data_IF_285956300560
#
_entry.id   IF_285956300560
#
_cell.length_a   1.000
_cell.length_b   1.000
_cell.length_c   1.000
_cell.angle_alpha   90.00
_cell.angle_beta   90.00
_cell.angle_gamma   90.00
#
_symmetry.space_group_name_H-M   'P 1'
#
loop_
_entity.id
_entity.type
_entity.pdbx_description
1 polymer ?
#
# COMPACT_ATOMS: atom_id res chain seq x y z
N UNK A 1 -18.53 6.45 -10.45
CA UNK A 1 -16.76 7.59 -10.05
C UNK A 1 -15.84 7.16 -10.83
N UNK A 2 -15.48 8.06 -11.63
CA UNK A 2 -14.26 7.39 -12.77
C UNK A 2 -13.16 7.06 -11.83
N UNK A 3 -12.40 6.38 -12.21
CA UNK A 3 -11.07 6.42 -11.57
C UNK A 3 -10.17 6.60 -12.40
N UNK A 4 -9.61 7.51 -13.02
CA UNK A 4 -8.61 7.87 -13.82
C UNK A 4 -7.05 7.28 -13.42
N UNK A 5 -6.90 6.30 -13.55
CA UNK A 5 -5.48 5.45 -12.90
C UNK A 5 -4.98 5.27 -11.16
N UNK A 6 -5.98 6.33 -10.92
CA UNK A 6 -5.93 5.54 -9.01
C UNK A 6 -6.34 4.05 -9.12
N UNK A 7 -5.53 3.53 -7.82
CA UNK A 7 -5.56 2.10 -7.52
C UNK A 7 -6.37 2.23 -6.85
N UNK A 8 -7.68 1.38 -6.20
CA UNK A 8 -8.17 0.59 -4.77
C UNK A 8 -7.76 -0.76 -4.81
N UNK A 9 -7.33 -0.46 -3.21
CA UNK A 9 -7.55 -1.88 -2.51
C UNK A 9 -8.09 -1.46 -1.11
N UNK A 10 -8.80 -2.80 -0.87
CA UNK A 10 -9.40 -3.48 0.53
C UNK A 10 -8.86 -4.23 1.16
N UNK A 11 -9.24 -4.00 2.38
CA UNK A 11 -8.26 -4.80 3.46
C UNK A 11 -8.91 -4.45 5.01
N UNK A 12 -8.88 -5.58 5.96
CA UNK A 12 -9.37 -4.95 7.33
C UNK A 12 -7.67 -4.13 7.96
N UNK A 13 -7.75 -3.27 7.94
CA UNK A 13 -6.75 -1.94 8.36
C UNK A 13 -5.99 -2.09 9.69
N UNK A 14 -7.51 -1.96 10.57
CA UNK A 14 -8.33 -1.53 12.03
C UNK A 14 -7.61 -2.77 12.98
N UNK A 15 -8.51 -3.41 12.49
CA UNK A 15 -8.30 -4.96 12.77
C UNK A 15 -10.00 -5.18 13.66
N UNK A 16 -10.92 -4.23 13.19
CA UNK A 16 -12.69 -4.14 13.49
C UNK A 16 -13.68 -5.07 12.32
N UNK A 17 -12.62 -6.30 11.85
CA UNK A 17 -13.34 -7.10 10.73
C UNK A 17 -14.43 -6.28 9.65
N UNK A 18 -14.24 -5.28 9.41
CA UNK A 18 -14.68 -4.88 8.34
C UNK A 18 -13.58 -4.32 7.01
N UNK A 19 -13.63 -4.37 6.14
CA UNK A 19 -12.53 -3.66 5.14
C UNK A 19 -12.61 -2.27 5.04
N UNK A 20 -11.83 -2.10 4.96
CA UNK A 20 -11.79 -0.37 4.89
C UNK A 20 -10.90 -0.19 3.41
N UNK A 21 -10.68 0.78 2.65
CA UNK A 21 -10.44 1.15 1.50
C UNK A 21 -9.13 2.23 1.02
N UNK A 22 -8.26 1.46 0.61
CA UNK A 22 -7.49 2.18 -0.01
C UNK A 22 -7.37 3.00 -1.63
N UNK A 23 -7.02 4.49 -1.63
CA UNK A 23 -7.16 5.26 -2.97
C UNK A 23 -5.32 5.64 -2.85
N UNK A 24 -4.66 5.21 -3.99
CA UNK A 24 -3.40 6.18 -4.29
C UNK A 24 -3.88 6.88 -5.54
N UNK A 25 -3.13 7.79 -5.38
CA UNK A 25 -3.13 8.89 -6.60
C UNK A 25 -2.33 8.67 -7.78
N UNK A 26 -2.86 8.80 -8.50
CA UNK A 26 -2.39 7.99 -10.25
C UNK A 26 -0.81 9.17 -10.15
N UNK A 27 -0.50 8.72 -11.60
CA UNK A 27 0.97 8.93 -11.85
C UNK A 27 1.23 10.27 -12.13
N UNK A 28 2.36 11.16 -11.58
CA UNK A 28 2.83 12.32 -12.14
C UNK A 28 1.86 13.60 -11.21
N UNK A 29 1.36 12.85 -10.03
CA UNK A 29 0.46 13.37 -9.32
C UNK A 29 1.90 13.52 -8.25
N UNK A 30 1.17 13.60 -6.87
CA UNK A 30 1.89 13.89 -5.55
C UNK A 30 1.41 12.60 -4.80
N UNK A 31 2.59 12.27 -4.30
CA UNK A 31 2.40 10.51 -3.69
C UNK A 31 1.30 10.27 -2.78
N UNK A 32 0.50 10.73 -2.79
CA UNK A 32 -0.58 10.92 -1.78
C UNK A 32 -1.35 9.43 -1.37
N UNK A 33 -1.55 9.38 -0.24
CA UNK A 33 -2.23 8.07 0.03
C UNK A 33 -3.64 7.96 1.31
N UNK A 34 -4.67 8.03 0.75
CA UNK A 34 -6.04 8.08 1.43
C UNK A 34 -6.63 6.57 1.74
N UNK A 35 -6.58 7.03 3.21
CA UNK A 35 -7.32 5.32 4.49
C UNK A 35 -8.52 5.51 4.24
N UNK A 36 -9.20 5.14 4.20
CA UNK A 36 -10.66 5.53 4.00
C UNK A 36 -11.52 4.05 4.87
N UNK A 37 -12.51 4.34 5.92
CA UNK A 37 -13.60 3.39 5.86
C UNK A 37 -14.45 3.32 5.23
N UNK A 38 -15.09 1.81 5.09
CA UNK A 38 -16.09 1.81 4.10
C UNK A 38 -17.23 2.65 3.66
N UNK A 39 -17.34 3.64 4.53
CA UNK A 39 -18.44 4.43 4.26
C UNK A 39 -18.03 6.27 3.68
N UNK A 40 -16.88 6.08 3.52
CA UNK A 40 -16.00 7.38 2.86
C UNK A 40 -15.42 8.00 3.77
N UNK A 41 -15.43 7.27 5.04
CA UNK A 41 -15.03 8.52 6.45
C UNK A 41 -13.22 8.61 6.11
N UNK A 42 -12.56 9.84 6.08
CA UNK A 42 -11.31 9.58 5.60
C UNK A 42 -10.80 9.29 7.52
N UNK A 43 -10.01 8.25 7.19
CA UNK A 43 -9.23 7.87 8.24
C UNK A 43 -7.94 8.58 8.91
N UNK A 44 -7.11 8.62 7.46
CA UNK A 44 -5.88 9.06 7.25
C UNK A 44 -5.60 9.18 6.00
N UNK A 45 -4.67 10.27 5.80
CA UNK A 45 -4.26 10.80 4.57
C UNK A 45 -2.77 11.14 5.08
N UNK A 46 -1.71 10.50 3.86
CA UNK A 46 -0.44 10.84 4.31
C UNK A 46 0.62 10.74 2.45
N UNK A 47 1.62 10.95 2.61
CA UNK A 47 2.13 10.53 1.45
C UNK A 47 3.51 9.80 1.99
N UNK A 48 2.79 8.56 0.77
CA UNK A 48 3.67 7.03 1.26
C UNK A 48 5.59 7.75 0.97
N UNK A 49 5.65 8.33 0.10
CA UNK A 49 7.14 9.01 -0.65
C UNK A 49 7.23 10.25 -0.40
N UNK A 50 8.51 10.57 -0.56
CA UNK A 50 8.94 12.02 -0.58
C UNK A 50 7.41 12.36 -1.65
N UNK A 51 7.25 14.15 -0.71
CA UNK A 51 6.49 15.17 -1.30
C UNK A 51 6.54 15.61 -3.20
N UNK A 52 8.45 15.10 -3.45
CA UNK A 52 8.61 15.76 -4.89
C UNK A 52 8.46 14.87 -5.36
N UNK A 53 8.30 13.64 -5.04
CA UNK A 53 7.77 11.91 -5.89
C UNK A 53 6.84 12.12 -7.20
N UNK A 54 7.43 11.86 -8.38
CA UNK A 54 6.43 11.85 -9.69
C UNK A 54 6.41 10.65 -9.94
N UNK A 55 6.87 9.75 -9.52
CA UNK A 55 6.94 7.88 -9.90
C UNK A 55 5.53 7.60 -9.72
N UNK A 56 5.38 6.41 -10.77
CA UNK A 56 4.15 5.71 -9.90
C UNK A 56 4.55 5.13 -8.94
N UNK A 57 3.16 4.31 -7.73
CA UNK A 57 3.02 3.45 -6.90
C UNK A 57 2.26 2.49 -7.15
N UNK A 58 2.45 1.25 -6.75
CA UNK A 58 1.50 -0.09 -6.48
C UNK A 58 1.36 0.33 -4.85
N UNK A 59 -0.14 -0.41 -4.64
CA UNK A 59 -0.38 -0.72 -3.02
C UNK A 59 -0.96 -2.16 -2.91
N UNK A 60 -0.52 -2.61 -1.82
CA UNK A 60 -1.05 -3.95 -1.58
C UNK A 60 -1.45 -4.38 -0.32
N UNK A 61 -2.21 -4.59 0.26
CA UNK A 61 -2.79 -5.26 1.85
C UNK A 61 -2.28 -6.60 2.21
N UNK A 62 -1.98 -6.82 3.33
CA UNK A 62 -2.06 -8.33 4.33
C UNK A 62 -1.96 -8.21 5.75
N UNK A 63 -1.59 -8.80 6.38
CA UNK A 63 -0.96 -8.84 7.68
C UNK A 63 0.03 -9.71 7.33
N UNK A 64 1.15 -8.66 7.50
CA UNK A 64 2.43 -8.88 7.97
C UNK A 64 3.52 -9.67 8.89
N UNK A 65 2.70 -8.89 9.75
CA UNK A 65 3.36 -8.68 11.09
C UNK A 65 2.51 -9.76 12.38
N UNK A 66 1.39 -10.40 11.71
CA UNK A 66 0.70 -11.23 12.24
C UNK A 66 0.20 -10.73 13.39
N UNK A 67 -0.34 -9.71 13.51
CA UNK A 67 -0.91 -8.82 14.67
C UNK A 67 -2.90 -9.23 14.22
N UNK A 68 -3.01 -9.87 12.91
CA UNK A 68 -4.68 -9.79 12.61
C UNK A 68 -5.57 -8.63 11.94
N UNK A 69 -4.27 -7.70 11.70
CA UNK A 69 -4.63 -6.47 11.11
C UNK A 69 -3.72 -6.20 9.54
N UNK A 70 -4.53 -6.01 8.43
CA UNK A 70 -3.58 -5.83 7.47
C UNK A 70 -2.90 -4.59 7.29
N UNK A 71 -1.50 -4.63 7.19
CA UNK A 71 -0.49 -3.80 7.06
C UNK A 71 -1.06 -2.95 5.09
N UNK A 72 -0.70 -2.33 5.24
CA UNK A 72 -0.43 -1.31 4.02
C UNK A 72 1.27 -1.07 3.07
N UNK A 73 0.94 -2.06 2.09
CA UNK A 73 2.84 -2.17 1.08
C UNK A 73 2.41 -1.15 0.18
N UNK A 74 3.24 -0.11 -0.10
CA UNK A 74 3.43 0.83 -1.05
C UNK A 74 4.64 0.46 -1.85
N UNK A 75 4.87 0.34 -3.17
CA UNK A 75 5.59 -0.39 -4.28
C UNK A 75 6.18 0.56 -5.04
N UNK A 76 6.94 1.46 -4.89
CA UNK A 76 7.36 2.53 -6.58
C UNK A 76 7.30 1.66 -7.72
N UNK A 77 7.11 2.07 -9.05
CA UNK A 77 7.86 1.72 -9.92
C UNK A 77 9.69 1.93 -10.40
N UNK A 78 9.85 2.77 -9.73
CA UNK A 78 11.34 2.68 -9.86
C UNK A 78 12.04 3.62 -8.52
N UNK A 79 13.26 3.70 -8.13
CA UNK A 79 14.46 4.33 -7.24
C UNK A 79 14.24 4.24 -5.95
N UNK A 80 13.24 3.58 -5.18
CA UNK A 80 12.74 3.41 -4.03
C UNK A 80 12.67 2.75 -3.33
N UNK A 81 12.29 2.51 -2.05
CA UNK A 81 12.02 1.12 -0.86
C UNK A 81 10.60 0.97 -1.28
N UNK A 82 10.49 -0.03 -1.10
CA UNK A 82 9.01 -0.60 -0.35
C UNK A 82 8.75 -0.33 1.00
N UNK A 83 8.03 -0.16 1.12
CA UNK A 83 7.57 0.37 2.53
C UNK A 83 6.30 -0.63 3.00
N UNK A 84 6.34 -0.96 4.02
CA UNK A 84 4.95 -1.84 4.78
C UNK A 84 4.41 -0.50 6.15
N UNK A 85 3.09 -0.44 6.21
CA UNK A 85 2.76 0.73 7.19
C UNK A 85 1.69 -0.19 7.77
N UNK A 86 1.51 0.24 9.01
CA UNK A 86 0.51 0.01 10.10
C UNK A 86 -0.85 0.76 9.85
N UNK A 87 -1.55 0.51 10.03
CA UNK A 87 -3.44 1.83 10.58
C UNK A 87 -3.04 3.06 10.83
N UNK A 88 -1.98 3.04 11.84
CA UNK A 88 -1.42 4.31 12.38
C UNK A 88 -0.50 4.82 11.61
N UNK A 89 0.34 4.63 10.21
CA UNK A 89 0.98 5.30 9.30
C UNK A 89 2.40 5.26 9.96
N UNK A 90 2.63 4.05 10.67
CA UNK A 90 3.95 3.65 10.88
C UNK A 90 4.60 2.83 9.96
N UNK A 91 5.34 3.45 9.14
CA UNK A 91 6.31 2.41 8.83
C UNK A 91 7.23 1.15 9.80
N UNK A 92 6.68 -0.19 9.47
CA UNK A 92 7.67 -0.88 10.39
C UNK A 92 8.32 -1.62 9.62
N UNK A 93 8.60 -1.57 8.24
CA UNK A 93 9.46 -2.27 7.27
C UNK A 93 9.65 -1.62 5.91
N UNK A 94 11.14 -1.77 5.72
CA UNK A 94 11.34 -1.25 4.27
C UNK A 94 12.44 -2.06 3.49
N UNK A 95 12.21 -2.60 2.51
CA UNK A 95 13.16 -3.29 1.64
C UNK A 95 12.94 -2.63 0.00
N UNK A 96 14.17 -2.87 -0.71
CA UNK A 96 14.81 -2.57 -1.94
C UNK A 96 13.67 -3.58 -2.78
N UNK A 97 13.21 -2.84 -3.96
CA UNK A 97 12.22 -3.14 -5.01
C UNK A 97 13.16 -4.20 -5.94
N UNK A 98 14.41 -4.44 -6.03
CA UNK A 98 15.05 -5.51 -6.63
C UNK A 98 15.27 -6.81 -6.22
N UNK A 99 14.70 -6.82 -4.87
CA UNK A 99 15.00 -8.60 -4.22
C UNK A 99 13.53 -9.21 -4.53
N UNK A 100 12.40 -8.86 -5.02
CA UNK A 100 11.09 -9.74 -5.17
C UNK A 100 11.19 -10.67 -5.93
N UNK A 101 12.36 -10.65 -6.58
CA UNK A 101 11.98 -11.76 -8.19
C UNK A 101 12.57 -13.08 -8.14
N UNK A 102 13.72 -12.78 -6.50
CA UNK A 102 14.19 -14.18 -6.58
C UNK A 102 13.34 -14.57 -5.04
N UNK A 103 12.32 -13.89 -4.68
CA UNK A 103 11.74 -14.73 -3.06
C UNK A 103 10.40 -14.90 -3.24
N UNK A 104 9.78 -14.42 -4.68
CA UNK A 104 8.42 -14.80 -4.82
C UNK A 104 8.30 -16.03 -6.03
N UNK A 105 9.46 -16.32 -6.54
CA UNK A 105 9.04 -17.36 -7.56
C UNK A 105 9.25 -18.62 -7.17
N UNK A 106 9.74 -19.13 -6.16
CA UNK A 106 10.07 -20.27 -5.66
C UNK A 106 8.37 -20.80 -4.96
N UNK A 107 7.76 -19.96 -4.50
CA UNK A 107 6.49 -20.52 -4.48
C UNK A 107 4.95 -20.90 -5.09
N UNK A 108 5.54 -20.81 -7.26
CA UNK A 108 4.32 -21.12 -7.98
C UNK A 108 4.78 -22.07 -8.99
N UNK A 109 6.23 -22.97 -8.32
CA UNK A 109 6.62 -24.04 -8.86
C UNK A 109 5.84 -25.51 -7.62
N UNK A 110 5.06 -25.54 -7.72
CA UNK A 110 4.49 -27.44 -7.34
C UNK A 110 3.20 -27.80 -8.47
N UNK A 111 3.66 -28.03 -9.52
CA UNK A 111 3.28 -29.31 -10.05
C UNK A 111 3.52 -28.88 -11.86
#
# INVERSE_FOLDING_TARGET
MNFNGDKLDSGDIDGDKKGELIISSYKNSSPLLSYLEQNGTIKRRFYAYDSSYRGSFRTLLGDINSDKKDEIITIPASGREIKVWTDKVKVIKTTSSFGLEKEILPLISTK
#
